data_IF_266204042406
#
_entry.id   IF_266204042406
#
_cell.length_a   1.000
_cell.length_b   1.000
_cell.length_c   1.000
_cell.angle_alpha   90.00
_cell.angle_beta   90.00
_cell.angle_gamma   90.00
#
_symmetry.space_group_name_H-M   'P 1'
#
loop_
_entity.id
_entity.type
_entity.pdbx_description
1 polymer ?
#
# COMPACT_ATOMS: atom_id res chain seq x y z
N UNK A 1 5.93 -2.56 23.78
CA UNK A 1 5.58 -1.57 22.61
C UNK A 1 6.82 -2.72 21.28
N UNK A 2 5.55 -3.50 20.63
CA UNK A 2 5.95 -4.10 19.58
C UNK A 2 6.03 -3.26 18.46
N UNK A 3 6.83 -2.86 17.78
CA UNK A 3 7.08 -2.71 16.50
C UNK A 3 6.70 -3.60 15.52
N UNK A 4 5.19 -3.33 14.51
CA UNK A 4 4.88 -4.39 13.61
C UNK A 4 6.22 -4.44 12.90
N UNK A 5 7.57 -5.11 12.70
CA UNK A 5 7.72 -5.50 11.93
C UNK A 5 7.32 -6.13 10.92
N UNK A 6 8.23 -5.36 9.95
CA UNK A 6 8.00 -5.93 8.08
C UNK A 6 6.62 -5.98 7.81
N UNK A 7 5.76 -5.59 7.12
CA UNK A 7 4.67 -5.90 5.99
C UNK A 7 3.85 -7.02 5.26
N UNK A 8 4.09 -7.72 6.56
CA UNK A 8 3.57 -9.06 6.49
C UNK A 8 1.50 -9.59 6.46
N UNK A 9 1.23 -9.30 5.27
CA UNK A 9 -0.37 -9.60 5.42
C UNK A 9 -0.96 -10.07 6.43
N UNK A 10 -1.99 -9.84 7.33
CA UNK A 10 -2.54 -10.19 8.76
C UNK A 10 -3.20 -11.46 7.69
N UNK A 11 -2.78 -13.08 8.45
CA UNK A 11 -3.89 -14.18 8.37
C UNK A 11 -4.85 -14.46 8.82
N UNK A 12 -5.97 -14.27 8.32
CA UNK A 12 -7.01 -14.71 9.45
C UNK A 12 -6.46 -16.07 9.81
N UNK A 13 -6.95 -16.78 11.25
CA UNK A 13 -7.11 -18.36 11.15
C UNK A 13 -7.41 -19.62 10.37
N UNK A 14 -8.52 -19.31 9.43
CA UNK A 14 -9.27 -19.73 7.98
C UNK A 14 -8.76 -19.64 6.83
N UNK A 15 -7.40 -19.13 6.98
CA UNK A 15 -6.97 -18.67 5.78
C UNK A 15 -7.77 -17.91 4.39
N UNK A 16 -8.78 -17.54 4.89
CA UNK A 16 -9.58 -16.70 4.13
C UNK A 16 -9.66 -15.60 3.62
N UNK A 17 -9.63 -15.02 2.39
CA UNK A 17 -9.38 -14.22 1.57
C UNK A 17 -10.72 -14.11 0.48
N UNK A 18 -10.87 -12.50 0.75
CA UNK A 18 -11.72 -12.48 -0.74
C UNK A 18 -11.11 -12.71 -1.85
N UNK A 19 -11.98 -12.88 -2.96
CA UNK A 19 -11.28 -12.49 -4.56
C UNK A 19 -12.88 -12.11 -5.21
N UNK A 20 -12.26 -10.62 -5.96
CA UNK A 20 -13.09 -10.22 -6.88
C UNK A 20 -12.07 -9.57 -8.72
N UNK A 21 -12.19 -10.25 -9.07
CA UNK A 21 -11.21 -10.17 -10.46
C UNK A 21 -11.49 -8.65 -10.85
N UNK A 22 -12.85 -8.27 -10.82
CA UNK A 22 -12.52 -6.78 -11.14
C UNK A 22 -12.10 -5.57 -10.09
N UNK A 23 -12.38 -5.69 -8.84
CA UNK A 23 -11.39 -4.81 -7.91
C UNK A 23 -10.33 -5.22 -7.94
N UNK A 24 -10.04 -6.67 -8.15
CA UNK A 24 -8.39 -6.94 -8.34
C UNK A 24 -7.75 -6.31 -9.42
N UNK A 25 -7.88 -5.74 -10.68
CA UNK A 25 -7.48 -5.44 -11.95
C UNK A 25 -7.60 -4.08 -11.57
N UNK A 26 -8.91 -3.23 -11.01
CA UNK A 26 -8.71 -2.03 -10.84
C UNK A 26 -7.11 -1.43 -9.87
N UNK A 27 -7.28 -2.53 -8.86
CA UNK A 27 -6.11 -1.99 -7.40
C UNK A 27 -4.94 -2.31 -8.22
N UNK A 28 -4.42 -3.30 -9.20
CA UNK A 28 -3.50 -3.77 -9.89
C UNK A 28 -3.48 -2.55 -11.12
N UNK A 29 -4.19 -2.40 -11.57
CA UNK A 29 -3.67 -0.70 -12.77
C UNK A 29 -3.71 0.44 -11.89
N UNK A 30 -4.15 0.71 -10.72
CA UNK A 30 -3.34 1.66 -9.98
C UNK A 30 -1.81 1.91 -9.38
N UNK A 31 -1.80 0.37 -9.08
CA UNK A 31 -0.24 0.48 -8.36
C UNK A 31 0.40 0.56 -10.18
N UNK A 32 0.22 0.11 -10.97
CA UNK A 32 0.95 0.08 -12.28
C UNK A 32 1.34 1.45 -12.66
N UNK A 33 0.12 1.86 -12.76
CA UNK A 33 0.20 3.44 -12.60
C UNK A 33 1.53 4.17 -11.85
N UNK A 34 0.62 3.93 -10.44
CA UNK A 34 1.79 4.93 -9.88
C UNK A 34 2.95 4.86 -10.10
N UNK A 35 3.22 3.39 -10.00
CA UNK A 35 5.09 2.66 -10.30
C UNK A 35 5.51 3.30 -11.81
N UNK A 36 4.50 3.66 -12.71
CA UNK A 36 4.77 4.40 -14.19
C UNK A 36 5.39 5.62 -13.79
N UNK A 37 4.19 6.69 -13.20
CA UNK A 37 4.17 7.85 -12.51
C UNK A 37 5.62 8.31 -11.96
N UNK A 38 6.28 7.45 -11.38
CA UNK A 38 7.48 6.80 -10.30
C UNK A 38 8.73 7.00 -11.28
N UNK A 39 8.25 5.84 -12.34
CA UNK A 39 9.74 5.81 -12.60
C UNK A 39 9.97 6.97 -13.86
N UNK A 40 8.60 7.81 -14.45
CA UNK A 40 8.94 8.97 -15.39
C UNK A 40 9.24 9.95 -14.50
N UNK A 41 8.95 10.45 -13.44
CA UNK A 41 9.28 11.09 -12.51
C UNK A 41 10.83 11.35 -11.72
N UNK A 42 11.24 10.27 -12.10
CA UNK A 42 12.72 9.61 -11.82
C UNK A 42 13.95 9.79 -12.37
N UNK A 43 12.79 9.18 -13.76
CA UNK A 43 13.68 9.57 -15.18
C UNK A 43 13.65 11.20 -15.90
N UNK A 44 13.95 12.32 -14.85
CA UNK A 44 13.87 13.87 -15.35
C UNK A 44 14.53 13.96 -16.52
N UNK A 45 13.93 14.06 -17.48
CA UNK A 45 14.34 14.60 -19.12
C UNK A 45 15.87 15.75 -19.02
N UNK A 46 15.77 16.62 -17.60
CA UNK A 46 16.88 17.80 -17.31
C UNK A 46 17.83 16.48 -17.48
N UNK A 47 18.31 15.73 -16.54
CA UNK A 47 19.18 14.80 -16.31
C UNK A 47 19.82 13.78 -17.37
N UNK A 48 18.85 13.40 -18.39
CA UNK A 48 19.17 12.50 -19.57
C UNK A 48 20.09 13.87 -20.75
N UNK A 49 19.21 14.67 -20.85
CA UNK A 49 19.21 16.16 -21.66
C UNK A 49 20.76 16.33 -21.12
N UNK A 50 21.11 16.98 -19.79
CA UNK A 50 22.62 17.48 -19.23
C UNK A 50 23.29 16.73 -19.55
N UNK A 51 22.98 15.07 -19.01
CA UNK A 51 24.39 14.05 -19.66
C UNK A 51 24.80 13.91 -20.62
N UNK A 52 23.85 14.12 -21.52
CA UNK A 52 24.26 13.73 -23.42
C UNK A 52 24.80 15.13 -23.56
N UNK A 53 24.37 16.53 -23.66
CA UNK A 53 25.56 17.46 -23.78
C UNK A 53 26.83 17.55 -23.26
N UNK A 54 26.84 17.37 -22.30
CA UNK A 54 28.26 16.69 -21.17
C UNK A 54 29.42 15.56 -22.55
N UNK A 55 28.72 14.34 -22.54
CA UNK A 55 29.01 13.80 -23.46
C UNK A 55 29.38 14.19 -24.65
N UNK A 56 28.43 14.70 -24.92
CA UNK A 56 29.01 15.23 -26.78
C UNK A 56 30.23 16.51 -26.97
N UNK A 57 30.31 17.60 -25.63
CA UNK A 57 31.06 18.09 -25.46
C UNK A 57 32.63 17.38 -25.30
N UNK A 58 33.14 16.30 -24.18
CA UNK A 58 33.82 15.80 -24.19
C UNK A 58 34.10 14.74 -25.08
N UNK A 59 33.39 14.68 -26.43
CA UNK A 59 33.47 13.51 -27.19
C UNK A 59 34.24 14.25 -28.53
N UNK A 60 33.97 16.14 -28.38
CA UNK A 60 34.58 16.86 -29.58
C UNK A 60 35.90 16.78 -29.02
N UNK A 61 36.02 17.24 -27.85
CA UNK A 61 37.84 17.62 -26.94
C UNK A 61 38.17 16.40 -27.01
N UNK A 62 37.83 15.04 -27.26
CA UNK A 62 38.89 13.98 -27.16
C UNK A 62 39.31 13.42 -28.95
N UNK A 63 38.12 13.83 -29.77
CA UNK A 63 38.27 13.55 -30.99
C UNK A 63 39.29 14.76 -31.42
N UNK A 64 39.34 16.09 -30.87
CA UNK A 64 40.28 16.79 -31.33
C UNK A 64 41.78 16.75 -30.69
N UNK A 65 41.94 16.14 -29.56
CA UNK A 65 43.26 15.91 -28.82
C UNK A 65 44.11 14.60 -29.25
N UNK A 66 43.36 13.66 -30.09
CA UNK A 66 43.40 12.38 -30.27
C UNK A 66 43.73 12.09 -31.93
N UNK A 67 43.38 13.07 -32.81
CA UNK A 67 43.51 12.92 -34.14
C UNK A 67 42.67 11.73 -35.04
N UNK A 68 42.16 10.96 -33.91
CA UNK A 68 41.42 9.44 -34.36
C UNK A 68 40.08 9.79 -33.66
N UNK A 69 39.14 9.78 -34.94
CA UNK A 69 37.54 9.70 -34.30
C UNK A 69 37.03 8.19 -34.33
N UNK A 70 37.75 7.29 -34.38
CA UNK A 70 36.68 5.94 -34.38
C UNK A 70 37.37 6.16 -32.43
N UNK A 71 38.22 6.16 -32.29
CA UNK A 71 39.09 5.99 -30.86
C UNK A 71 38.36 6.99 -29.77
N UNK A 72 37.57 7.76 -30.14
CA UNK A 72 37.00 9.10 -29.18
C UNK A 72 35.40 8.55 -29.08
N UNK A 73 34.80 8.04 -30.20
CA UNK A 73 33.20 7.48 -29.97
C UNK A 73 33.41 6.24 -29.58
N UNK A 74 34.21 5.22 -29.22
CA UNK A 74 34.53 3.84 -28.95
C UNK A 74 34.77 4.61 -27.16
N UNK A 75 35.62 5.78 -26.71
CA UNK A 75 35.51 6.17 -25.48
C UNK A 75 34.32 6.78 -24.82
N UNK A 76 34.14 7.58 -25.91
CA UNK A 76 32.53 7.93 -25.55
C UNK A 76 31.15 6.94 -25.19
N UNK A 77 31.07 5.73 -26.06
CA UNK A 77 29.92 4.49 -25.61
C UNK A 77 30.45 3.94 -24.25
N UNK A 78 31.64 3.91 -23.93
CA UNK A 78 32.45 3.05 -22.70
C UNK A 78 31.78 3.86 -21.91
N UNK A 79 32.40 5.20 -21.71
CA UNK A 79 32.10 6.54 -20.52
C UNK A 79 30.39 6.41 -20.75
N UNK A 80 29.56 6.42 -20.98
CA UNK A 80 27.82 6.42 -21.41
C UNK A 80 27.45 4.87 -20.78
N UNK A 81 28.03 3.70 -21.19
CA UNK A 81 27.43 2.82 -20.74
C UNK A 81 27.95 2.61 -19.26
N UNK A 82 29.00 2.85 -18.76
CA UNK A 82 29.74 3.51 -17.46
C UNK A 82 28.85 4.19 -16.34
N UNK A 83 28.58 4.91 -17.11
CA UNK A 83 27.76 6.49 -16.28
C UNK A 83 26.06 5.92 -16.10
N UNK A 84 25.86 4.90 -17.41
CA UNK A 84 24.72 4.39 -17.09
C UNK A 84 24.41 3.34 -16.15
N UNK A 85 25.35 2.56 -15.87
CA UNK A 85 25.78 1.59 -14.98
C UNK A 85 25.72 2.18 -13.91
N UNK A 86 26.53 2.96 -13.00
CA UNK A 86 26.62 3.83 -12.27
C UNK A 86 25.61 4.49 -11.72
N UNK A 87 24.52 4.98 -12.71
CA UNK A 87 23.47 5.82 -12.37
C UNK A 87 22.10 4.71 -11.92
N UNK A 88 22.02 3.72 -12.63
CA UNK A 88 21.82 2.22 -12.11
C UNK A 88 21.91 1.90 -11.01
N UNK A 89 23.18 1.85 -10.29
CA UNK A 89 23.76 1.49 -8.80
C UNK A 89 23.64 2.34 -7.82
N UNK A 90 23.29 3.61 -7.95
CA UNK A 90 22.99 5.10 -7.41
C UNK A 90 21.79 5.48 -7.54
N UNK A 91 20.74 5.09 -8.06
CA UNK A 91 19.76 5.49 -8.57
C UNK A 91 18.71 5.95 -6.85
N UNK A 92 18.10 6.75 -6.33
CA UNK A 92 17.54 6.69 -5.45
C UNK A 92 16.56 5.79 -5.23
N UNK A 93 15.97 5.00 -4.57
CA UNK A 93 14.86 4.46 -4.26
C UNK A 93 13.68 5.06 -4.97
N UNK A 94 12.68 4.15 -5.53
CA UNK A 94 11.55 5.28 -6.04
C UNK A 94 10.57 5.16 -4.95
N UNK A 95 10.24 7.02 -5.08
CA UNK A 95 9.71 6.84 -3.60
C UNK A 95 8.29 7.55 -3.98
N UNK A 96 7.19 5.85 -3.67
CA UNK A 96 6.24 6.14 -3.79
C UNK A 96 5.41 6.18 -2.44
N UNK A 97 4.68 7.66 -2.67
CA UNK A 97 3.76 7.69 -1.36
C UNK A 97 2.89 6.64 -1.76
N UNK A 98 2.48 5.53 -0.81
CA UNK A 98 2.14 4.33 -1.12
C UNK A 98 0.75 4.68 -0.78
N UNK A 99 -0.04 5.71 0.27
CA UNK A 99 -1.54 6.47 0.26
C UNK A 99 -1.59 6.84 -0.86
N UNK A 100 -0.87 7.41 -1.77
CA UNK A 100 -1.58 8.07 -3.22
C UNK A 100 -1.92 7.11 -4.19
N UNK A 101 -1.94 6.07 -3.92
CA UNK A 101 -2.06 4.83 -5.02
C UNK A 101 -3.67 4.81 -5.11
N UNK A 102 -4.35 4.62 -4.16
CA UNK A 102 -5.59 4.45 -3.73
C UNK A 102 -6.32 5.58 -3.55
N UNK A 103 -5.65 6.70 -4.04
CA UNK A 103 -6.35 8.39 -3.57
C UNK A 103 -7.45 8.44 -4.84
N UNK A 104 -7.34 7.81 -6.13
CA UNK A 104 -8.70 7.37 -6.89
C UNK A 104 -10.22 6.98 -6.35
N UNK A 105 -9.32 5.99 -5.69
CA UNK A 105 -10.68 5.30 -5.01
C UNK A 105 -11.25 5.31 -3.68
N UNK A 106 -10.49 6.44 -2.82
CA UNK A 106 -10.83 7.36 -1.79
C UNK A 106 -10.22 6.67 -0.64
N UNK A 107 -9.12 6.43 -1.13
CA UNK A 107 -7.37 6.03 -0.53
C UNK A 107 -7.98 4.18 0.26
N UNK A 108 -7.13 3.69 0.99
CA UNK A 108 -7.10 2.15 1.11
C UNK A 108 -8.07 1.73 2.49
N UNK A 109 -8.76 3.05 3.02
CA UNK A 109 -9.92 2.85 3.85
C UNK A 109 -11.19 2.44 3.12
N UNK A 110 -11.31 2.60 1.86
CA UNK A 110 -12.54 2.50 0.90
C UNK A 110 -12.38 1.34 0.71
N UNK A 111 -11.78 0.24 0.80
CA UNK A 111 -11.66 -0.93 0.52
C UNK A 111 -12.58 -1.70 0.89
N UNK A 112 -13.47 -2.67 0.26
CA UNK A 112 -14.21 -3.63 1.14
C UNK A 112 -13.40 -4.54 2.24
N UNK A 113 -14.36 -4.81 3.32
CA UNK A 113 -13.20 -4.84 4.94
C UNK A 113 -12.90 -6.27 4.55
N UNK A 114 -13.08 -6.96 3.75
CA UNK A 114 -12.26 -8.17 3.44
C UNK A 114 -10.77 -8.05 2.94
N UNK A 115 -10.94 -6.77 2.18
CA UNK A 115 -9.52 -6.37 1.73
C UNK A 115 -8.44 -6.11 2.55
N UNK A 116 -8.66 -5.99 4.10
CA UNK A 116 -7.39 -5.87 4.86
C UNK A 116 -6.82 -7.26 5.19
N UNK A 117 -6.97 -8.23 4.48
CA UNK A 117 -6.31 -9.26 4.55
C UNK A 117 -5.69 -10.02 3.02
N UNK A 118 -5.85 -8.81 2.40
CA UNK A 118 -5.48 -9.39 1.06
C UNK A 118 -4.12 -8.62 0.75
N UNK A 119 -3.35 -9.60 -0.55
CA UNK A 119 -1.86 -8.93 -0.38
C UNK A 119 -1.74 -7.35 -1.45
N UNK A 120 -2.61 -7.80 -2.26
CA UNK A 120 -2.87 -6.44 -3.40
C UNK A 120 -3.35 -5.18 -2.38
N UNK A 121 -3.83 -4.75 -1.90
CA UNK A 121 -4.45 -3.60 -1.15
C UNK A 121 -3.30 -3.34 0.39
N UNK A 122 -2.36 -4.41 0.41
CA UNK A 122 -1.31 -4.42 0.86
C UNK A 122 -0.32 -3.53 0.22
N UNK A 123 0.31 -4.36 -0.82
CA UNK A 123 1.31 -3.22 -1.90
C UNK A 123 0.43 -1.93 -2.28
N UNK A 124 -0.73 -1.72 -2.08
CA UNK A 124 -1.77 -0.36 -2.49
C UNK A 124 -1.64 0.39 -1.67
N UNK A 125 -0.99 0.57 -0.29
CA UNK A 125 -0.86 1.31 1.04
C UNK A 125 -1.37 0.86 2.16
N UNK A 126 -2.23 0.06 2.10
CA UNK A 126 -2.72 -0.21 3.38
C UNK A 126 -2.01 -0.36 4.48
N UNK A 127 -0.98 -0.94 4.48
CA UNK A 127 -0.27 -0.64 6.10
C UNK A 127 -0.13 0.96 6.43
N UNK A 128 0.39 1.63 5.25
CA UNK A 128 0.43 2.98 5.85
C UNK A 128 -0.61 3.51 6.20
N UNK A 129 -2.05 3.37 5.76
CA UNK A 129 -3.29 3.51 6.31
C UNK A 129 -3.46 3.16 7.97
N UNK A 130 -2.83 1.78 8.27
CA UNK A 130 -3.09 1.22 9.12
C UNK A 130 -2.44 2.09 10.42
N UNK A 131 -1.08 2.82 9.63
CA UNK A 131 -0.37 3.46 11.15
C UNK A 131 -0.57 3.51 12.05
N UNK A 132 -0.74 3.47 13.19
CA UNK A 132 -1.64 3.78 14.37
C UNK A 132 -2.54 3.30 14.73
N UNK A 133 -3.13 2.27 14.26
CA UNK A 133 -4.42 1.38 14.75
C UNK A 133 -3.49 -0.08 15.85
N UNK A 134 -4.08 0.39 16.81
CA UNK A 134 -3.57 -1.16 18.02
C UNK A 134 -3.82 -2.58 17.02
N UNK A 135 -2.38 -3.30 17.34
CA UNK A 135 -2.30 -4.07 16.90
C UNK A 135 -4.23 -5.37 17.22
N UNK A 136 -4.20 -5.28 18.61
CA UNK A 136 -5.30 -5.67 19.31
C UNK A 136 -6.79 -5.23 18.20
N UNK A 137 -7.19 -4.28 17.88
CA UNK A 137 -7.98 -3.44 17.20
C UNK A 137 -7.66 -4.32 15.78
N UNK A 138 -6.51 -4.68 15.43
CA UNK A 138 -6.69 -5.06 14.08
C UNK A 138 -6.94 -6.69 13.90
N UNK A 139 -6.34 -7.09 15.04
CA UNK A 139 -7.07 -8.36 15.20
C UNK A 139 -8.32 -8.86 14.90
N UNK A 140 -8.75 -8.38 15.71
CA UNK A 140 -10.64 -8.36 15.99
C UNK A 140 -11.18 -7.90 14.84
N UNK A 141 -10.62 -7.12 13.86
CA UNK A 141 -11.12 -6.27 12.81
C UNK A 141 -11.12 -7.45 11.75
N UNK A 142 -9.93 -8.14 11.51
CA UNK A 142 -9.20 -9.54 10.64
C UNK A 142 -10.44 -10.45 10.68
N UNK A 143 -10.83 -10.48 12.33
CA UNK A 143 -11.49 -11.68 12.44
C UNK A 143 -13.33 -11.39 12.04
N UNK A 144 -13.47 -10.47 12.07
CA UNK A 144 -14.85 -9.79 11.59
C UNK A 144 -14.89 -9.54 9.85
N UNK A 145 -13.96 -9.19 9.39
CA UNK A 145 -13.86 -8.39 7.98
C UNK A 145 -14.74 -9.39 7.20
N UNK A 146 -14.86 -10.53 6.79
CA UNK A 146 -15.98 -11.74 5.71
C UNK A 146 -17.42 -10.70 6.20
N UNK A 147 -17.69 -10.63 7.09
CA UNK A 147 -19.00 -10.33 7.88
C UNK A 147 -19.46 -9.40 7.83
N UNK A 148 -18.49 -8.35 7.67
CA UNK A 148 -18.83 -6.90 7.74
C UNK A 148 -19.10 -6.37 5.77
N UNK A 149 -20.16 -5.85 5.94
CA UNK A 149 -20.36 -5.53 4.10
C UNK A 149 -19.76 -4.15 3.98
N UNK A 150 -19.29 -2.99 4.73
CA UNK A 150 -18.99 -1.84 4.50
C UNK A 150 -17.27 -1.78 4.30
N UNK A 151 -17.31 -0.59 4.20
CA UNK A 151 -15.54 -0.21 4.08
C UNK A 151 -14.64 -0.81 5.32
N UNK A 152 -13.42 -0.56 5.06
CA UNK A 152 -12.20 -1.18 6.29
C UNK A 152 -12.48 0.10 7.62
N UNK A 153 -12.26 1.56 6.84
CA UNK A 153 -12.95 2.28 7.84
C UNK A 153 -14.02 2.18 8.67
N UNK A 154 -15.25 1.78 7.99
CA UNK A 154 -16.29 1.71 8.89
C UNK A 154 -15.69 0.13 9.65
N UNK A 155 -15.58 -0.71 9.61
CA UNK A 155 -15.22 -1.52 9.92
C UNK A 155 -14.20 -1.49 11.17
N UNK A 156 -13.11 -0.98 11.24
CA UNK A 156 -12.65 0.22 12.17
C UNK A 156 -13.03 0.75 13.36
N UNK A 157 -14.10 1.62 13.01
CA UNK A 157 -14.47 2.71 13.50
C UNK A 157 -15.56 1.97 13.98
N UNK A 158 -16.47 0.91 13.85
CA UNK A 158 -17.06 -0.36 14.37
C UNK A 158 -16.53 -0.90 15.38
N UNK A 159 -15.48 -1.27 15.58
CA UNK A 159 -14.42 -1.99 16.19
C UNK A 159 -14.00 -1.05 17.70
N UNK A 160 -13.21 -0.02 17.44
CA UNK A 160 -13.32 0.94 18.21
C UNK A 160 -14.28 1.04 19.17
N UNK A 161 -15.54 1.99 18.48
CA UNK A 161 -16.82 1.72 19.25
C UNK A 161 -17.62 0.78 19.92
N UNK A 162 -17.46 -0.67 19.60
CA UNK A 162 -17.33 -1.66 20.51
C UNK A 162 -16.80 -1.96 21.54
N UNK A 163 -15.17 -1.37 21.70
CA UNK A 163 -14.15 -1.34 22.29
C UNK A 163 -14.42 -0.55 23.49
N UNK A 164 -15.59 1.14 22.88
CA UNK A 164 -15.38 2.26 23.96
C UNK A 164 -16.45 1.89 24.92
N UNK A 165 -17.97 1.23 24.35
CA UNK A 165 -18.68 0.50 24.90
C UNK A 165 -18.27 -0.64 25.64
N UNK A 166 -17.78 -1.53 25.52
CA UNK A 166 -17.58 -2.68 26.53
C UNK A 166 -16.84 -1.71 27.64
N UNK A 167 -15.98 -0.97 27.15
CA UNK A 167 -14.87 -0.26 28.26
C UNK A 167 -15.92 0.64 29.38
N UNK A 168 -16.82 0.76 28.79
CA UNK A 168 -17.70 1.63 30.06
C UNK A 168 -18.88 0.70 30.77
N UNK A 169 -19.37 -0.09 29.77
CA UNK A 169 -20.67 -0.95 30.45
C UNK A 169 -20.28 -2.00 31.01
N UNK A 170 -18.98 -2.44 30.95
CA UNK A 170 -18.44 -3.01 31.66
C UNK A 170 -18.90 -4.83 31.27
N UNK A 171 -19.83 -5.24 29.99
CA UNK A 171 -20.41 -6.46 29.83
C UNK A 171 -19.80 -7.82 30.04
N UNK A 172 -20.60 -8.44 30.94
CA UNK A 172 -19.38 -10.11 31.27
C UNK A 172 -19.47 -10.21 32.58
N UNK A 173 -18.95 -11.26 33.15
CA UNK A 173 -18.39 -11.85 34.07
C UNK A 173 -16.92 -11.83 34.42
N UNK A 174 -16.15 -11.62 33.21
CA UNK A 174 -14.58 -12.04 33.03
C UNK A 174 -14.54 -10.21 32.17
N UNK A 175 -13.17 -9.93 32.92
CA UNK A 175 -12.84 -8.30 32.87
C UNK A 175 -11.24 -8.39 32.62
N UNK A 176 -10.74 -9.60 32.23
CA UNK A 176 -9.62 -10.31 32.29
C UNK A 176 -9.42 -9.41 30.61
N UNK A 177 -8.33 -9.51 29.97
CA UNK A 177 -7.83 -8.57 29.09
C UNK A 177 -8.33 -9.62 27.45
N UNK A 178 -8.34 -10.81 28.08
CA UNK A 178 -8.80 -11.95 26.85
C UNK A 178 -10.45 -12.23 26.93
N UNK A 179 -11.27 -11.63 27.80
CA UNK A 179 -12.20 -11.93 28.29
C UNK A 179 -12.83 -10.61 27.29
N UNK A 180 -12.45 -9.44 27.80
CA UNK A 180 -12.77 -7.98 27.28
C UNK A 180 -13.04 -8.14 25.13
N UNK A 181 -11.39 -9.15 24.52
CA UNK A 181 -11.48 -8.82 23.54
C UNK A 181 -12.70 -9.90 22.57
N UNK A 182 -13.30 -11.00 23.51
CA UNK A 182 -13.97 -11.78 23.24
C UNK A 182 -15.73 -10.85 23.38
N UNK A 183 -15.60 -9.95 24.40
CA UNK A 183 -16.86 -9.36 24.28
C UNK A 183 -17.17 -8.27 23.50
N UNK A 184 -15.75 -7.69 22.98
CA UNK A 184 -15.60 -6.67 21.59
C UNK A 184 -16.18 -7.20 20.54
N UNK A 185 -15.66 -8.36 20.39
CA UNK A 185 -15.75 -9.37 18.90
C UNK A 185 -17.33 -10.00 18.98
N UNK A 186 -17.98 -10.18 20.08
CA UNK A 186 -19.28 -10.27 20.52
C UNK A 186 -20.75 -9.26 20.15
N UNK A 187 -19.92 -8.07 20.86
CA UNK A 187 -20.82 -6.92 20.37
C UNK A 187 -20.65 -5.98 19.02
N UNK A 188 -19.50 -6.70 18.58
CA UNK A 188 -19.26 -6.07 17.16
C UNK A 188 -20.29 -6.77 16.23
N UNK A 189 -19.89 -8.04 16.17
CA UNK A 189 -20.86 -9.16 15.33
C UNK A 189 -21.90 -8.89 15.60
N UNK A 190 -22.75 -8.41 16.68
CA UNK A 190 -24.07 -8.26 16.93
C UNK A 190 -24.56 -7.30 16.03
N UNK A 191 -23.70 -5.82 15.91
CA UNK A 191 -23.91 -4.83 15.24
C UNK A 191 -23.62 -5.03 13.82
N UNK A 192 -22.97 -6.32 13.24
CA UNK A 192 -22.92 -6.53 12.01
C UNK A 192 -24.14 -7.06 11.79
N UNK A 193 -24.57 -8.21 12.44
CA UNK A 193 -25.85 -8.79 12.29
C UNK A 193 -27.54 -8.03 12.00
N UNK A 194 -27.19 -6.54 12.75
CA UNK A 194 -28.01 -5.77 13.07
C UNK A 194 -28.02 -4.92 11.47
N UNK A 195 -27.02 -4.24 11.36
CA UNK A 195 -26.40 -3.81 9.87
C UNK A 195 -27.30 -4.75 9.01
N UNK A 196 -27.19 -6.10 8.55
CA UNK A 196 -27.49 -6.76 7.72
C UNK A 196 -28.84 -6.79 7.52
N UNK A 197 -29.47 -7.05 8.48
CA UNK A 197 -31.01 -7.14 8.57
C UNK A 197 -32.09 -5.93 8.51
N UNK A 198 -31.10 -4.31 8.79
CA UNK A 198 -31.80 -3.68 8.78
C UNK A 198 -31.24 -2.94 7.12
N UNK A 199 -30.57 -3.03 6.71
CA UNK A 199 -30.69 -2.74 5.01
C UNK A 199 -32.02 -2.56 4.35
N UNK A 200 -32.59 -1.88 4.11
CA UNK A 200 -33.75 -1.75 3.44
C UNK A 200 -33.61 -2.40 2.47
N UNK A 201 -34.20 -3.55 1.86
CA UNK A 201 -34.56 -3.68 0.47
C UNK A 201 -34.65 -2.46 -0.26
N UNK A 202 -34.64 -2.04 -1.75
CA UNK A 202 -34.67 -0.76 -1.05
C UNK A 202 -36.24 -1.21 -2.29
N UNK A 203 -37.24 -0.08 -2.12
CA UNK A 203 -38.45 -0.08 -2.72
C UNK A 203 -37.48 0.69 -4.12
N UNK A 204 -37.89 -0.34 -5.36
CA UNK A 204 -37.86 -0.16 -6.71
C UNK A 204 -38.80 0.86 -7.36
#
# INVERSE_FOLDING_TARGET
>A
MTELSDSTVPVRGDRWRPSNPLLENVIQKYIDEARREACDTTGNIGTITGGGLVLVGFGIIVAIGTGNPLAAIFAMIVLALAGLAWMGVNAPPLRLDPLQILEPMGGPGNLPAGYLVHPLAWKAGMPEYLRGVPERRLRIAVDLCRKHPGAVTDLLRMVERSERWVAEQQPGKDFSPAGRDAEIARFAKRLIEHQVRNVPVGTR
#
